data_IF_880729092135
#
_entry.id   IF_880729092135
#
_cell.length_a   1.000
_cell.length_b   1.000
_cell.length_c   1.000
_cell.angle_alpha   90.00
_cell.angle_beta   90.00
_cell.angle_gamma   90.00
#
_symmetry.space_group_name_H-M   'P 1'
#
loop_
_entity.id
_entity.type
_entity.pdbx_description
1 polymer ?
#
# COMPACT_ATOMS: atom_id res chain seq x y z
N UNK A 1 2.89 35.73 -1.77
CA UNK A 1 3.38 34.95 -0.71
C UNK A 1 3.26 33.06 -1.11
N UNK A 2 4.51 32.57 -1.24
CA UNK A 2 4.69 31.21 -1.51
C UNK A 2 4.40 30.35 -0.72
N UNK A 3 3.26 29.56 -0.72
CA UNK A 3 2.61 29.18 -0.01
C UNK A 3 3.55 28.23 0.19
N UNK A 4 4.73 27.65 1.50
CA UNK A 4 5.57 26.85 2.02
C UNK A 4 4.45 25.84 1.47
N UNK A 5 4.95 24.49 0.74
CA UNK A 5 4.31 23.57 0.92
C UNK A 5 4.87 22.59 2.01
N UNK A 6 3.85 21.81 2.85
CA UNK A 6 4.38 21.24 3.83
C UNK A 6 4.98 20.08 3.43
N UNK A 7 6.70 20.15 4.16
CA UNK A 7 7.32 18.64 4.18
C UNK A 7 6.40 17.33 4.20
N UNK A 8 6.47 16.69 2.90
CA UNK A 8 5.94 14.99 3.03
C UNK A 8 7.07 13.87 2.53
N UNK A 9 6.86 13.26 3.55
CA UNK A 9 7.98 11.76 2.89
C UNK A 9 6.77 10.58 3.21
N UNK A 10 6.57 10.06 1.78
CA UNK A 10 6.19 8.82 1.73
C UNK A 10 6.89 7.90 0.79
N UNK A 11 6.39 6.49 1.17
CA UNK A 11 7.46 5.52 1.07
C UNK A 11 6.68 3.89 0.71
N UNK A 12 6.69 3.38 -0.28
CA UNK A 12 6.45 2.18 -0.48
C UNK A 12 7.69 0.75 -0.10
N UNK A 13 6.97 -0.37 0.97
CA UNK A 13 7.83 -1.41 1.40
C UNK A 13 7.71 -2.40 0.27
N UNK A 14 9.04 -2.73 -0.66
CA UNK A 14 8.71 -3.88 -1.01
C UNK A 14 9.34 -5.25 -0.67
N UNK A 15 8.51 -6.05 -0.11
CA UNK A 15 8.84 -6.94 0.92
C UNK A 15 8.23 -8.33 0.29
N UNK A 16 8.89 -9.37 0.37
CA UNK A 16 8.47 -10.85 0.29
C UNK A 16 7.57 -10.94 1.64
N UNK A 17 6.70 -11.96 1.70
CA UNK A 17 5.99 -12.56 2.92
C UNK A 17 5.96 -14.10 3.01
N UNK A 18 6.19 -14.22 4.30
CA UNK A 18 5.96 -16.00 4.30
C UNK A 18 4.59 -16.06 4.42
N UNK A 19 3.90 -17.58 3.18
CA UNK A 19 2.55 -17.60 3.26
C UNK A 19 2.17 -18.24 4.78
N UNK A 20 0.41 -17.35 5.06
CA UNK A 20 0.06 -17.71 6.27
C UNK A 20 1.31 -17.73 7.79
N UNK A 21 2.69 -16.75 7.79
CA UNK A 21 3.12 -16.50 8.63
C UNK A 21 3.12 -15.30 9.13
N UNK A 22 2.24 -15.13 9.99
CA UNK A 22 1.79 -13.34 10.64
C UNK A 22 2.93 -12.98 11.63
N UNK A 23 3.50 -14.06 11.96
CA UNK A 23 4.82 -13.56 13.38
C UNK A 23 5.61 -12.61 12.17
N UNK A 24 6.23 -14.23 11.60
CA UNK A 24 6.99 -14.05 10.11
C UNK A 24 7.10 -12.45 9.83
N UNK A 25 5.58 -12.59 9.22
CA UNK A 25 5.36 -10.97 8.47
C UNK A 25 5.65 -9.89 9.32
N UNK A 26 4.99 -9.80 10.61
CA UNK A 26 5.29 -9.00 11.53
C UNK A 26 6.55 -7.99 11.35
N UNK A 27 7.73 -9.36 11.59
CA UNK A 27 9.19 -9.17 11.77
C UNK A 27 9.79 -8.06 10.98
N UNK A 28 9.05 -8.59 9.43
CA UNK A 28 9.34 -8.31 8.43
C UNK A 28 8.77 -6.51 8.27
N UNK A 29 7.44 -6.05 8.64
CA UNK A 29 6.92 -5.15 8.51
C UNK A 29 7.98 -4.22 9.74
N UNK A 30 7.94 -4.69 11.29
CA UNK A 30 8.22 -3.81 12.09
C UNK A 30 9.82 -3.58 11.56
N UNK A 31 10.63 -4.46 11.27
CA UNK A 31 11.85 -4.04 10.49
C UNK A 31 12.36 -2.97 9.04
N UNK A 32 10.82 -2.60 8.29
CA UNK A 32 10.43 -1.66 7.20
C UNK A 32 10.09 -0.62 8.01
N UNK A 33 9.03 -0.24 9.06
CA UNK A 33 9.05 0.71 9.84
C UNK A 33 10.11 1.41 10.28
N UNK A 34 11.36 0.44 11.01
CA UNK A 34 12.39 0.81 11.65
C UNK A 34 13.05 1.31 10.23
N UNK A 35 13.47 1.15 9.43
CA UNK A 35 14.12 1.26 8.32
C UNK A 35 13.98 2.96 7.77
N UNK A 36 12.09 2.89 7.48
CA UNK A 36 11.54 4.12 6.75
C UNK A 36 11.04 5.28 8.33
N UNK A 37 11.83 4.96 9.23
CA UNK A 37 11.91 5.89 10.41
C UNK A 37 13.22 6.70 10.26
N UNK A 38 14.40 6.08 10.25
CA UNK A 38 14.91 6.82 9.86
C UNK A 38 15.52 8.02 8.48
N UNK A 39 14.93 7.53 7.68
CA UNK A 39 14.35 8.88 6.12
C UNK A 39 13.59 9.19 6.16
N UNK A 40 12.88 9.46 7.79
CA UNK A 40 11.75 10.50 7.81
C UNK A 40 10.70 10.39 7.51
N UNK A 41 10.43 9.22 6.92
CA UNK A 41 8.77 8.81 6.49
C UNK A 41 8.23 9.21 7.40
N UNK A 42 6.44 9.47 6.45
CA UNK A 42 5.40 9.94 7.50
C UNK A 42 4.09 8.90 6.69
N UNK A 43 4.31 8.22 5.54
CA UNK A 43 3.67 7.37 5.02
C UNK A 43 4.50 6.09 4.67
N UNK A 44 4.25 5.24 5.18
CA UNK A 44 4.64 4.01 4.48
C UNK A 44 3.40 2.57 4.33
N UNK A 45 3.52 2.83 3.04
CA UNK A 45 2.67 1.64 2.33
C UNK A 45 3.39 -0.01 2.03
N UNK A 46 2.55 -0.84 2.04
CA UNK A 46 2.74 -2.52 2.22
C UNK A 46 2.16 -3.14 0.69
N UNK A 47 2.47 -3.87 0.33
CA UNK A 47 2.12 -4.73 -0.82
C UNK A 47 0.49 -5.08 -0.24
N UNK A 48 -0.57 -5.98 -1.10
CA UNK A 48 -2.05 -6.40 -0.66
C UNK A 48 -1.54 -7.56 -0.07
N UNK A 49 -2.32 -8.02 0.74
CA UNK A 49 -2.29 -9.09 1.88
C UNK A 49 -0.90 -8.99 2.22
N UNK A 50 0.01 -8.47 2.81
CA UNK A 50 1.09 -8.16 3.22
C UNK A 50 1.72 -9.21 3.98
N UNK A 51 1.30 -9.03 5.33
CA UNK A 51 0.80 -9.75 6.85
C UNK A 51 0.26 -11.23 6.12
N UNK A 52 0.04 -11.96 5.54
CA UNK A 52 -0.48 -13.02 4.84
C UNK A 52 0.32 -14.03 3.70
N UNK A 53 1.05 -12.89 3.12
CA UNK A 53 0.98 -13.19 1.41
C UNK A 53 -0.46 -13.80 0.83
N UNK A 54 -0.06 -13.28 -0.18
CA UNK A 54 -1.47 -13.52 -1.52
C UNK A 54 -1.51 -14.92 -1.50
N UNK A 55 -2.19 -15.84 -0.66
CA UNK A 55 -2.29 -17.01 -0.56
C UNK A 55 -4.07 -17.29 0.18
N UNK A 56 -4.29 -17.32 -1.64
CA UNK A 56 -6.00 -16.91 -0.88
C UNK A 56 -6.82 -18.33 -0.32
N UNK A 57 -6.12 -19.50 -0.43
CA UNK A 57 -6.58 -20.71 0.35
C UNK A 57 -6.58 -20.29 1.96
N UNK A 58 -5.91 -19.67 2.40
CA UNK A 58 -5.67 -19.13 3.37
C UNK A 58 -6.28 -18.21 4.09
N UNK A 59 -6.97 -17.30 3.40
CA UNK A 59 -7.55 -15.97 4.04
C UNK A 59 -8.74 -16.18 4.69
N UNK A 60 -9.65 -17.14 4.97
CA UNK A 60 -10.57 -17.46 5.71
C UNK A 60 -10.36 -17.83 7.33
N UNK A 61 -8.88 -18.51 7.51
CA UNK A 61 -8.09 -18.73 8.58
C UNK A 61 -7.47 -17.45 8.65
N UNK A 62 -7.07 -16.06 8.91
CA UNK A 62 -6.27 -15.24 8.51
C UNK A 62 -7.19 -13.98 8.46
N UNK A 63 -8.93 -13.84 8.94
CA UNK A 63 -9.22 -12.59 8.97
C UNK A 63 -8.88 -11.75 10.43
N UNK A 64 -8.09 -10.87 9.86
CA UNK A 64 -7.94 -10.05 11.07
C UNK A 64 -9.08 -8.61 11.85
N UNK A 65 -9.04 -8.44 12.77
CA UNK A 65 -9.94 -7.95 13.56
C UNK A 65 -8.75 -6.60 14.29
N UNK A 66 -9.42 -5.28 14.31
CA UNK A 66 -8.33 -3.86 14.89
C UNK A 66 -7.94 -4.22 15.89
N UNK A 67 -8.58 -5.42 16.75
CA UNK A 67 -7.68 -5.30 18.34
C UNK A 67 -6.76 -6.82 17.91
N UNK A 68 -7.08 -7.48 17.10
CA UNK A 68 -5.74 -8.32 16.37
C UNK A 68 -3.93 -8.34 16.88
N UNK A 69 -3.92 -9.06 17.73
CA UNK A 69 -2.24 -8.48 18.34
C UNK A 69 -1.00 -8.17 17.47
N UNK A 70 -1.16 -8.68 16.32
CA UNK A 70 -0.24 -8.06 15.26
C UNK A 70 -0.91 -6.75 14.48
N UNK A 71 -1.96 -6.25 14.36
CA UNK A 71 -2.06 -5.22 14.30
C UNK A 71 -1.82 -4.23 15.32
N UNK A 72 -2.26 -4.45 16.56
CA UNK A 72 -1.98 -3.99 17.56
C UNK A 72 0.03 -3.97 17.76
N UNK A 73 0.76 -4.36 17.38
CA UNK A 73 2.07 -4.27 17.57
C UNK A 73 2.26 -3.40 16.21
N UNK A 74 1.56 -3.33 15.18
CA UNK A 74 1.79 -2.46 14.11
C UNK A 74 1.04 -0.98 14.37
N UNK A 75 0.16 -1.01 15.05
CA UNK A 75 -0.20 0.74 15.67
C UNK A 75 0.88 1.05 16.25
N UNK A 76 1.26 0.53 17.79
CA UNK A 76 2.10 0.86 18.32
C UNK A 76 3.56 0.96 17.80
N UNK A 77 3.93 0.20 16.80
CA UNK A 77 5.59 1.17 15.85
C UNK A 77 4.51 2.47 15.29
N UNK A 78 3.57 2.75 14.23
CA UNK A 78 3.00 4.02 13.94
C UNK A 78 2.86 4.76 15.04
N UNK A 79 2.45 4.41 16.05
CA UNK A 79 2.68 5.52 17.05
C UNK A 79 4.09 5.85 17.49
N UNK A 80 5.05 5.43 17.85
CA UNK A 80 6.31 5.21 18.23
C UNK A 80 7.05 5.69 17.56
N UNK A 81 6.79 5.97 15.84
CA UNK A 81 7.93 6.60 14.87
C UNK A 81 6.89 7.82 14.53
N UNK A 82 5.67 7.79 14.85
CA UNK A 82 5.28 9.59 14.15
C UNK A 82 4.68 8.75 12.68
N UNK A 83 5.08 7.98 11.98
CA UNK A 83 4.23 7.01 10.92
C UNK A 83 2.87 6.58 10.69
N UNK A 84 2.09 6.77 9.63
CA UNK A 84 0.90 6.03 9.42
C UNK A 84 2.00 5.12 8.38
N UNK A 85 0.67 3.60 8.84
CA UNK A 85 1.62 2.71 7.77
C UNK A 85 -0.15 1.89 7.17
N UNK A 86 0.11 1.31 6.19
CA UNK A 86 -1.08 0.83 5.17
C UNK A 86 -0.17 -0.51 4.92
N UNK A 87 -0.85 -1.49 5.63
CA UNK A 87 -0.61 -2.99 5.53
C UNK A 87 -1.90 -3.78 4.94
N UNK A 88 -1.66 -4.80 4.39
CA UNK A 88 -2.38 -5.63 4.14
C UNK A 88 -2.90 -6.83 4.62
N UNK A 89 -4.13 -7.23 4.74
CA UNK A 89 -4.25 -8.37 5.22
C UNK A 89 -5.98 -9.11 5.36
N UNK A 90 -6.46 -9.81 5.18
CA UNK A 90 -7.66 -10.16 4.99
C UNK A 90 -8.25 -9.66 6.46
N UNK A 91 -10.02 -8.99 6.27
CA UNK A 91 -10.40 -8.31 7.18
C UNK A 91 -12.21 -8.48 6.65
N UNK A 92 -12.62 -8.59 7.86
CA UNK A 92 -14.28 -9.20 8.08
C UNK A 92 -14.78 -8.37 6.92
N UNK A 93 -15.77 -8.87 6.14
CA UNK A 93 -16.78 -8.83 5.01
C UNK A 93 -17.04 -7.07 5.41
N UNK A 94 -18.12 -6.73 4.54
CA UNK A 94 -18.82 -5.55 4.57
C UNK A 94 -20.21 -5.57 4.63
N UNK A 95 -20.34 -7.43 4.34
CA UNK A 95 -21.93 -8.05 4.82
C UNK A 95 -21.59 -9.11 5.52
N UNK A 96 -22.44 -9.19 6.48
CA UNK A 96 -22.60 -10.30 7.40
C UNK A 96 -23.01 -11.46 6.55
N UNK A 97 -21.67 -12.35 7.20
CA UNK A 97 -22.02 -14.01 6.38
C UNK A 97 -21.05 -14.13 4.53
N UNK A 98 -20.87 -13.03 4.36
CA UNK A 98 -20.08 -13.29 2.71
C UNK A 98 -18.69 -13.77 3.37
N UNK A 99 -17.98 -14.13 2.21
CA UNK A 99 -16.63 -14.11 2.43
C UNK A 99 -15.72 -13.12 2.88
N UNK A 100 -14.51 -13.62 3.51
CA UNK A 100 -13.38 -12.30 4.15
C UNK A 100 -13.32 -11.23 3.18
N UNK A 101 -12.82 -10.29 3.43
CA UNK A 101 -12.66 -9.12 2.51
C UNK A 101 -10.97 -9.16 2.70
N UNK A 102 -10.36 -8.27 0.95
CA UNK A 102 -9.16 -7.91 1.09
C UNK A 102 -8.93 -6.94 1.47
N UNK A 103 -8.36 -6.68 2.48
CA UNK A 103 -7.90 -4.90 3.38
C UNK A 103 -6.61 -4.64 3.69
N UNK A 104 -7.00 -3.03 2.98
CA UNK A 104 -5.84 -2.41 3.78
C UNK A 104 -6.23 -1.72 4.38
N UNK A 105 -5.49 -2.07 5.60
CA UNK A 105 -5.38 -1.31 7.17
C UNK A 105 -4.61 -0.43 7.18
N UNK A 106 -5.34 0.84 6.99
CA UNK A 106 -4.79 2.27 7.88
C UNK A 106 -4.30 2.52 9.48
N UNK A 107 -2.92 2.27 9.70
CA UNK A 107 -2.80 2.58 11.07
C UNK A 107 -2.16 3.95 11.32
N UNK A 108 -2.84 4.80 12.42
CA UNK A 108 -2.69 5.97 12.22
C UNK A 108 -1.38 6.81 13.19
N UNK A 109 -0.20 7.76 13.58
CA UNK A 109 0.36 7.66 14.54
C UNK A 109 -0.09 8.37 15.06
N UNK A 110 -1.70 8.57 15.24
CA UNK A 110 -2.46 9.31 16.49
C UNK A 110 -3.03 7.79 17.37
N UNK A 111 -2.76 6.98 17.05
CA UNK A 111 -3.58 5.32 17.17
C UNK A 111 -5.01 5.32 16.43
N UNK A 112 -5.38 5.84 15.72
CA UNK A 112 -6.57 5.60 14.71
C UNK A 112 -6.18 4.84 13.74
N UNK A 113 -7.31 3.83 13.78
CA UNK A 113 -6.99 2.69 12.90
C UNK A 113 -8.53 2.75 11.74
N UNK A 114 -8.30 2.84 10.79
CA UNK A 114 -9.35 2.44 9.10
C UNK A 114 -9.38 1.40 8.22
N UNK A 115 -10.32 1.13 7.96
CA UNK A 115 -10.16 -0.03 6.96
C UNK A 115 -10.85 0.50 5.69
N UNK A 116 -9.78 -0.25 4.67
CA UNK A 116 -10.59 -0.11 3.32
C UNK A 116 -10.67 -1.34 2.71
N UNK A 117 -11.59 -2.11 2.28
CA UNK A 117 -11.62 -3.35 1.53
C UNK A 117 -11.60 -2.99 0.15
N UNK A 118 -11.11 -3.79 -0.35
CA UNK A 118 -10.51 -4.01 -1.83
C UNK A 118 -12.36 -4.25 -2.98
N UNK A 119 -12.50 -3.22 -3.78
CA UNK A 119 -13.77 -3.13 -4.51
C UNK A 119 -13.69 -3.90 -5.29
N UNK A 120 -12.91 -3.80 -6.49
CA UNK A 120 -12.33 -4.59 -8.01
C UNK A 120 -11.69 -5.80 -7.32
N UNK A 121 -12.49 -6.84 -7.42
CA UNK A 121 -11.49 -8.40 -7.15
C UNK A 121 -11.16 -9.12 -8.59
N UNK A 122 -10.31 -9.73 -8.72
CA UNK A 122 -10.02 -10.35 -10.04
C UNK A 122 -10.66 -11.49 -10.24
N UNK A 123 -10.40 -11.94 -11.74
CA UNK A 123 -11.59 -13.29 -12.11
C UNK A 123 -11.64 -14.24 -11.18
N UNK A 124 -10.23 -14.20 -10.72
CA UNK A 124 -10.23 -15.45 -9.63
C UNK A 124 -10.99 -15.77 -7.63
N UNK A 125 -10.45 -13.95 -7.81
CA UNK A 125 -10.64 -14.18 -6.50
C UNK A 125 -11.88 -13.83 -5.55
N UNK A 126 -13.25 -14.12 -6.51
CA UNK A 126 -14.89 -14.07 -6.31
C UNK A 126 -14.64 -15.57 -5.26
N UNK A 127 -14.22 -16.36 -5.16
CA UNK A 127 -13.86 -17.79 -4.94
C UNK A 127 -13.90 -17.70 -3.48
N UNK A 128 -12.88 -16.94 -2.77
CA UNK A 128 -12.79 -16.66 -1.71
C UNK A 128 -11.97 -15.17 -1.24
N UNK A 129 -12.84 -14.20 -1.67
CA UNK A 129 -13.26 -12.71 -1.38
C UNK A 129 -14.08 -12.34 -1.87
N UNK A 130 -14.80 -11.44 -0.88
CA UNK A 130 -15.98 -9.78 -1.01
C UNK A 130 -15.79 -9.38 -1.77
N UNK A 131 -16.13 -8.54 -2.35
CA UNK A 131 -15.74 -6.88 -3.08
C UNK A 131 -16.12 -5.95 -1.63
N UNK A 132 -15.45 -5.19 -1.16
CA UNK A 132 -16.01 -3.85 -0.48
C UNK A 132 -16.55 -3.19 -1.35
N UNK A 133 -17.91 -2.17 -0.43
CA UNK A 133 -18.72 -1.95 -0.75
C UNK A 133 -18.87 -0.09 -0.67
N UNK A 134 -17.47 0.05 0.50
CA UNK A 134 -17.12 1.73 0.49
C UNK A 134 -16.95 1.88 -0.42
N UNK A 135 -17.34 3.68 -0.94
CA UNK A 135 -16.46 4.82 -1.91
C UNK A 135 -15.80 5.17 -1.86
N UNK A 136 -14.94 5.72 -2.54
CA UNK A 136 -13.57 6.24 -2.65
C UNK A 136 -13.30 6.83 -1.34
N UNK A 137 -12.66 6.53 -0.07
CA UNK A 137 -12.97 7.48 1.15
C UNK A 137 -11.39 7.73 0.86
N UNK A 138 -11.60 9.28 1.30
CA UNK A 138 -10.24 10.09 1.74
C UNK A 138 -9.84 9.76 2.80
N UNK A 139 -8.66 9.53 3.40
CA UNK A 139 -8.01 9.75 4.97
C UNK A 139 -7.32 11.03 4.73
N UNK A 140 -6.97 11.65 6.08
CA UNK A 140 -5.73 12.70 5.85
C UNK A 140 -4.55 11.69 6.90
N UNK A 141 -3.47 12.05 5.83
CA UNK A 141 -2.13 11.47 6.38
C UNK A 141 -1.23 12.69 5.83
N UNK A 142 -0.74 12.70 7.47
CA UNK A 142 0.55 13.85 7.21
C UNK A 142 0.52 15.12 6.81
N UNK A 143 -1.15 15.48 6.69
CA UNK A 143 -2.28 16.58 6.41
C UNK A 143 -2.44 16.80 4.83
N UNK A 144 -2.02 15.52 4.05
CA UNK A 144 -2.51 14.72 2.88
C UNK A 144 -3.69 13.98 2.59
N UNK A 145 -4.32 14.66 1.57
CA UNK A 145 -5.51 13.96 1.29
C UNK A 145 -5.43 12.68 0.98
N UNK A 146 -5.71 11.35 1.07
CA UNK A 146 -4.90 10.04 0.58
C UNK A 146 -6.13 9.63 0.00
N UNK A 147 -6.29 8.53 -1.07
CA UNK A 147 -6.79 7.22 -1.03
C UNK A 147 -6.65 6.33 -1.45
N UNK A 148 -6.76 4.88 -0.65
CA UNK A 148 -6.35 3.49 -0.42
C UNK A 148 -6.72 2.82 -2.13
N UNK A 149 -6.12 2.11 -2.52
CA UNK A 149 -6.12 1.17 -3.47
C UNK A 149 -5.79 0.21 -3.25
N UNK A 150 -6.31 -1.24 -3.74
CA UNK A 150 -5.40 -2.84 -3.30
C UNK A 150 -5.65 -3.17 -5.07
N UNK A 151 -4.60 -3.22 -5.74
CA UNK A 151 -4.45 -4.32 -6.90
C UNK A 151 -5.20 -4.31 -7.66
N UNK A 152 -6.13 -4.93 -7.72
CA UNK A 152 -7.27 -5.02 -9.37
C UNK A 152 -7.82 -3.44 -9.29
N UNK A 153 -7.99 -2.97 -8.16
CA UNK A 153 -8.38 -1.27 -8.20
C UNK A 153 -7.93 -0.85 -9.50
N UNK A 154 -6.82 -0.71 -9.24
CA UNK A 154 -5.73 0.04 -10.14
C UNK A 154 -5.75 -0.27 -11.58
N UNK A 155 -6.86 -1.67 -12.13
CA UNK A 155 -6.84 -1.70 -13.53
C UNK A 155 -8.27 -1.28 -13.51
N UNK A 156 -9.06 -0.44 -12.74
CA UNK A 156 -10.59 0.61 -13.12
C UNK A 156 -10.34 1.99 -12.81
N UNK A 157 -10.46 2.14 -14.29
CA UNK A 157 -9.42 4.02 -14.84
C UNK A 157 -10.90 4.67 -13.40
N UNK A 158 -12.01 4.39 -13.34
CA UNK A 158 -12.96 5.04 -12.36
C UNK A 158 -12.64 4.86 -10.92
N UNK A 159 -11.86 3.87 -10.21
CA UNK A 159 -11.13 3.95 -9.03
C UNK A 159 -10.34 4.99 -8.94
N UNK A 160 -9.88 5.29 -9.75
CA UNK A 160 -9.22 6.74 -9.77
C UNK A 160 -9.48 7.99 -9.88
N UNK A 161 -10.29 7.87 -10.44
CA UNK A 161 -11.30 9.07 -11.10
C UNK A 161 -12.27 9.25 -9.87
N UNK A 162 -12.99 8.77 -9.01
CA UNK A 162 -13.42 8.90 -7.92
C UNK A 162 -12.37 8.97 -6.69
N UNK A 163 -11.55 8.29 -6.38
CA UNK A 163 -11.07 8.92 -5.76
C UNK A 163 -10.29 10.43 -5.77
N UNK A 164 -9.82 11.05 -7.01
CA UNK A 164 -9.66 12.74 -7.34
C UNK A 164 -10.70 13.20 -7.12
N UNK A 165 -12.18 12.38 -7.26
CA UNK A 165 -13.14 13.53 -7.07
C UNK A 165 -13.43 13.52 -5.67
N UNK A 166 -13.14 12.56 -4.53
CA UNK A 166 -13.14 12.58 -3.20
C UNK A 166 -12.35 13.68 -2.57
N UNK A 167 -11.46 14.56 -3.83
CA UNK A 167 -10.35 15.32 -2.98
C UNK A 167 -9.03 14.64 -2.69
N UNK A 168 -8.69 13.15 -3.08
CA UNK A 168 -7.50 12.92 -2.76
C UNK A 168 -6.44 13.98 -3.74
N UNK A 169 -5.31 13.77 -2.93
CA UNK A 169 -3.89 14.64 -3.50
C UNK A 169 -3.00 13.28 -3.66
N UNK A 170 -3.23 11.96 -3.02
CA UNK A 170 -2.28 10.94 -3.08
C UNK A 170 -2.89 9.31 -3.01
N UNK A 171 -2.73 8.72 -4.40
CA UNK A 171 -3.70 7.47 -4.59
C UNK A 171 -2.37 6.51 -4.04
N UNK A 172 -2.68 5.77 -3.00
CA UNK A 172 -1.65 4.67 -2.45
C UNK A 172 -1.59 3.38 -2.73
N UNK A 173 -1.35 2.33 -3.01
CA UNK A 173 -1.67 1.24 -3.91
C UNK A 173 -0.76 0.17 -3.26
N UNK A 174 -1.20 -0.83 -2.32
CA UNK A 174 -0.49 -1.96 -2.35
C UNK A 174 -0.92 -3.36 -3.56
N UNK A 175 -0.04 -3.40 -3.91
CA UNK A 175 -0.34 -4.31 -5.04
C UNK A 175 0.56 -5.93 -5.20
N UNK A 176 0.04 -6.71 -6.07
CA UNK A 176 1.18 -8.01 -6.53
C UNK A 176 0.62 -7.97 -8.22
N UNK A 177 1.82 -7.02 -8.76
CA UNK A 177 2.08 -6.79 -10.09
C UNK A 177 2.63 -7.82 -10.72
N UNK A 178 2.97 -8.70 -11.48
CA UNK A 178 3.46 -9.79 -12.15
C UNK A 178 4.56 -8.99 -13.04
N UNK A 179 5.30 -9.88 -13.56
CA UNK A 179 6.45 -9.37 -14.61
C UNK A 179 5.64 -8.95 -15.87
N UNK A 180 5.02 -10.16 -16.37
CA UNK A 180 4.37 -9.83 -17.24
C UNK A 180 3.02 -8.46 -17.77
N UNK A 181 2.46 -8.09 -16.11
CA UNK A 181 1.80 -7.60 -16.12
C UNK A 181 1.75 -6.07 -15.98
N UNK A 182 3.63 -5.74 -15.75
CA UNK A 182 3.93 -4.61 -14.93
C UNK A 182 3.70 -3.31 -16.11
N UNK A 183 4.19 -3.68 -17.39
CA UNK A 183 4.17 -2.82 -18.15
C UNK A 183 2.97 -1.83 -18.52
N UNK A 184 2.19 -3.18 -18.36
CA UNK A 184 0.86 -2.15 -18.76
C UNK A 184 0.58 -1.38 -17.62
N UNK A 185 0.40 -2.09 -15.92
CA UNK A 185 -0.44 -1.81 -15.14
C UNK A 185 0.35 -0.71 -14.33
N UNK A 186 1.66 -0.50 -14.54
CA UNK A 186 2.61 0.73 -13.96
C UNK A 186 2.09 2.03 -15.12
N UNK A 187 1.72 1.78 -16.39
CA UNK A 187 1.57 2.76 -16.95
C UNK A 187 0.02 3.29 -16.92
N UNK A 188 -1.01 2.54 -16.39
CA UNK A 188 -2.13 3.14 -15.84
C UNK A 188 -1.97 4.06 -15.19
N UNK A 189 -0.87 3.68 -14.10
CA UNK A 189 -0.69 4.18 -12.62
C UNK A 189 -0.03 5.69 -12.90
N UNK A 190 1.18 5.52 -13.95
CA UNK A 190 1.46 6.72 -14.65
C UNK A 190 0.68 7.92 -15.15
N UNK A 191 -0.55 7.22 -15.91
CA UNK A 191 -1.60 7.82 -16.54
C UNK A 191 -2.46 8.72 -15.44
N UNK A 192 -2.90 7.92 -14.35
CA UNK A 192 -3.41 8.52 -13.40
C UNK A 192 -2.78 9.30 -12.32
N UNK A 193 -1.18 9.70 -12.19
CA UNK A 193 -0.55 10.46 -11.78
C UNK A 193 -0.88 11.67 -12.38
N UNK A 194 -1.09 11.56 -14.19
CA UNK A 194 -0.75 12.59 -15.05
C UNK A 194 -2.18 13.11 -15.52
N UNK A 195 -3.46 12.69 -15.68
CA UNK A 195 -4.68 13.13 -15.84
C UNK A 195 -5.31 13.25 -14.36
N UNK A 196 -5.08 13.13 -13.52
CA UNK A 196 -5.47 13.18 -12.27
C UNK A 196 -5.37 14.17 -11.55
N UNK A 197 -3.78 14.43 -11.22
CA UNK A 197 -2.92 15.71 -11.17
C UNK A 197 -2.58 14.93 -9.48
N UNK A 198 -2.52 14.12 -9.64
CA UNK A 198 -2.28 13.25 -8.50
C UNK A 198 -0.82 12.69 -8.32
N UNK A 199 -0.43 12.46 -6.76
CA UNK A 199 0.70 11.33 -6.24
C UNK A 199 -0.11 10.28 -6.28
N UNK A 200 0.98 9.08 -7.00
CA UNK A 200 0.60 8.23 -7.20
C UNK A 200 1.60 7.25 -6.62
N UNK A 201 1.42 6.19 -5.55
CA UNK A 201 2.42 5.51 -4.84
C UNK A 201 2.18 4.02 -4.85
N UNK A 202 2.88 3.33 -5.27
CA UNK A 202 2.43 1.46 -5.65
C UNK A 202 3.76 0.91 -5.14
N UNK A 203 2.96 0.03 -3.89
CA UNK A 203 3.76 -1.00 -3.18
C UNK A 203 3.61 -2.51 -3.48
N UNK A 204 4.88 -2.67 -4.40
CA UNK A 204 5.05 -4.18 -4.80
C UNK A 204 5.64 -4.77 -4.02
N UNK A 205 5.32 -6.60 -4.37
CA UNK A 205 5.96 -7.77 -3.53
C UNK A 205 7.59 -7.68 -4.40
N UNK A 206 8.21 -7.98 -3.13
CA UNK A 206 9.89 -9.02 -3.35
C UNK A 206 9.64 -10.42 -3.83
N UNK A 207 9.93 -10.65 -5.03
CA UNK A 207 9.57 -12.37 -5.18
C UNK A 207 8.57 -13.00 -4.99
N UNK A 208 8.24 -14.10 -4.50
CA UNK A 208 7.07 -14.89 -5.08
C UNK A 208 5.96 -14.86 -4.05
N UNK A 209 4.82 -14.57 -4.53
CA UNK A 209 4.13 -14.74 -3.38
C UNK A 209 2.27 -15.49 -4.13
N UNK A 210 1.21 -16.70 -3.85
CA UNK A 210 0.35 -17.07 -4.60
C UNK A 210 0.63 -17.98 -4.89
N UNK A 211 1.71 -18.32 -5.85
CA UNK A 211 2.57 -18.42 -7.32
C UNK A 211 2.76 -18.00 -8.33
N UNK A 212 2.45 -16.37 -8.03
CA UNK A 212 2.46 -15.28 -8.75
C UNK A 212 4.38 -14.71 -8.57
N UNK A 213 5.43 -14.31 -9.71
CA UNK A 213 6.49 -13.83 -9.64
C UNK A 213 6.38 -12.60 -9.47
N UNK A 214 6.05 -11.66 -8.87
CA UNK A 214 6.19 -10.15 -8.80
C UNK A 214 7.48 -9.65 -9.58
N UNK A 215 6.89 -8.62 -10.18
CA UNK A 215 8.18 -7.60 -11.08
C UNK A 215 8.64 -6.81 -10.03
N UNK A 216 8.89 -6.51 -8.68
CA UNK A 216 8.83 -5.98 -7.88
C UNK A 216 8.55 -4.42 -8.35
N UNK A 217 9.69 -3.63 -8.70
CA UNK A 217 9.71 -2.25 -9.36
C UNK A 217 8.67 -1.11 -8.69
N UNK A 218 8.32 -1.68 -7.14
CA UNK A 218 7.23 -0.36 -6.29
C UNK A 218 8.33 0.76 -6.60
N UNK A 219 7.08 2.09 -7.04
CA UNK A 219 7.27 3.04 -7.81
C UNK A 219 6.65 4.16 -6.80
N UNK A 220 7.05 5.38 -7.09
CA UNK A 220 6.12 6.82 -6.91
C UNK A 220 6.15 7.64 -7.97
N UNK A 221 5.18 8.33 -8.69
CA UNK A 221 5.16 9.16 -9.91
C UNK A 221 4.40 10.58 -9.07
N UNK A 222 4.90 11.68 -9.35
CA UNK A 222 4.78 13.12 -8.50
C UNK A 222 3.14 13.30 -9.68
N UNK A 223 2.07 14.46 -8.84
CA UNK A 223 1.60 14.99 -10.21
C UNK A 223 2.07 15.56 -11.27
N UNK A 224 1.12 14.96 -12.74
CA UNK A 224 1.91 15.65 -14.14
C UNK A 224 2.36 14.08 -14.56
N UNK A 225 2.70 13.01 -13.23
CA UNK A 225 3.27 11.40 -14.17
C UNK A 225 4.20 11.39 -14.53
N UNK A 226 5.13 12.70 -13.65
CA UNK A 226 6.44 11.76 -13.81
C UNK A 226 7.05 10.95 -12.55
N UNK A 227 7.47 9.61 -13.20
CA UNK A 227 8.26 9.00 -12.03
C UNK A 227 9.60 9.69 -11.61
N UNK A 228 9.41 9.93 -10.32
CA UNK A 228 10.22 10.20 -9.14
C UNK A 228 11.47 9.25 -9.02
N UNK A 229 10.73 8.00 -8.66
CA UNK A 229 11.90 6.62 -8.18
C UNK A 229 10.90 5.76 -8.85
N UNK A 230 11.96 4.47 -8.89
CA UNK A 230 11.53 3.46 -8.86
C UNK A 230 12.41 2.42 -8.16
N UNK A 231 12.16 1.03 -7.65
CA UNK A 231 12.74 0.32 -6.85
C UNK A 231 13.41 -0.85 -9.09
N UNK A 232 15.39 -0.90 -8.41
CA UNK A 232 15.27 -1.42 -10.08
C UNK A 232 15.26 -3.06 -10.81
N UNK A 233 14.34 -3.24 -9.59
CA UNK A 233 14.37 -5.06 -9.75
C UNK A 233 13.38 -5.49 -8.57
N UNK A 234 13.12 -6.74 -8.11
CA UNK A 234 12.28 -7.18 -7.07
C UNK A 234 13.03 -7.33 -5.71
N UNK A 235 14.37 -7.43 -5.48
CA UNK A 235 14.84 -7.22 -4.44
C UNK A 235 14.56 -6.55 -3.37
N UNK A 236 14.35 -6.79 -1.96
CA UNK A 236 13.70 -6.18 -1.09
C UNK A 236 14.28 -5.09 -0.68
N UNK A 237 13.34 -4.05 -1.06
CA UNK A 237 13.91 -2.42 -0.57
C UNK A 237 13.10 -1.03 -0.12
N UNK A 238 12.88 -0.14 0.48
CA UNK A 238 12.48 0.63 0.46
C UNK A 238 12.29 1.64 -0.53
N UNK A 239 11.06 2.20 -1.25
CA UNK A 239 11.08 3.29 -2.22
C UNK A 239 10.47 4.90 -1.75
N UNK A 240 11.07 5.56 -1.48
CA UNK A 240 10.82 6.38 -0.53
C UNK A 240 11.10 7.76 -1.67
N UNK A 241 9.91 8.82 -1.69
CA UNK A 241 9.49 10.19 -2.17
C UNK A 241 9.69 11.22 -1.15
N UNK A 242 10.25 12.11 -1.18
CA UNK A 242 9.98 13.08 -0.55
C UNK A 242 9.31 14.97 -1.50
N UNK A 243 8.60 15.50 -0.97
CA UNK A 243 8.17 16.83 -1.37
C UNK A 243 9.22 17.56 -0.87
N UNK A 244 9.41 19.01 -1.20
CA UNK A 244 10.28 20.17 -0.85
C UNK A 244 9.78 21.20 -1.74
N UNK A 245 10.30 22.20 -1.41
CA UNK A 245 9.65 23.55 -2.27
C UNK A 245 10.64 23.81 -3.94
N UNK A 246 11.27 22.68 -3.94
CA UNK A 246 11.86 22.19 -5.22
C UNK A 246 11.17 21.56 -5.49
N UNK A 247 10.27 20.52 -5.19
CA UNK A 247 9.62 19.66 -5.97
C UNK A 247 9.79 18.36 -5.46
N UNK A 248 9.43 16.71 -6.27
CA UNK A 248 9.58 15.44 -5.36
C UNK A 248 10.95 15.14 -5.81
N UNK A 249 11.69 14.48 -4.73
CA UNK A 249 12.86 13.67 -5.02
C UNK A 249 12.75 12.22 -4.09
N UNK A 250 13.59 11.36 -4.17
CA UNK A 250 13.45 10.07 -4.10
C UNK A 250 14.30 9.40 -4.32
N UNK A 251 14.50 8.28 -3.47
CA UNK A 251 15.41 7.38 -3.47
C UNK A 251 14.70 5.73 -3.39
N UNK A 252 15.98 4.70 -3.24
CA UNK A 252 16.06 3.28 -3.15
C UNK A 252 16.66 2.85 -1.68
N UNK A 253 16.11 2.65 -0.70
CA UNK A 253 16.96 2.25 0.69
C UNK A 253 16.93 0.51 0.37
N UNK A 254 18.03 -0.40 0.41
CA UNK A 254 18.15 -1.80 0.35
C UNK A 254 17.74 -2.31 1.80
N UNK A 255 16.94 -3.25 1.54
CA UNK A 255 16.67 -4.05 3.10
C UNK A 255 17.01 -5.71 3.18
N UNK A 256 17.38 -5.40 4.49
CA UNK A 256 17.98 -6.88 4.83
C UNK A 256 16.35 -7.55 5.29
N UNK A 257 15.44 -7.89 4.95
CA UNK A 257 14.71 -8.98 5.64
C UNK A 257 15.03 -10.19 6.19
N UNK A 258 14.70 -10.68 7.33
CA UNK A 258 14.82 -11.79 8.20
C UNK A 258 14.48 -13.12 7.60
N UNK A 259 15.68 -13.78 7.35
CA UNK A 259 15.61 -15.19 6.14
C UNK A 259 14.18 -16.16 6.92
#
# INVERSE_FOLDING_TARGET
>A
MLSLSTPLCVAAAQTPSAPGDLERNLQTHLACVRAAAHQGVQLLQFPELSLMGYEPALMADHVLTADHPVLLALRQAAQSHGMALVVGAPAEPAQQGALPAIGAWLLGPDGSVALYRKRHLHDSEEQFASAGTDDAQVQLVAGEPMALAVCADITHPEHAQAARGAGAALYAAGVLISEKAYAAESAMLEGYARDHDMAVLAANYSGTSGGYVSAGRSAFWAPGGRCVVAAPGDAPCIVWAQRSDSGWAGGVLSLSVPA
#
